data_IF_028113683020
#
_entry.id   IF_028113683020
#
_cell.length_a   1.000
_cell.length_b   1.000
_cell.length_c   1.000
_cell.angle_alpha   90.00
_cell.angle_beta   90.00
_cell.angle_gamma   90.00
#
_symmetry.space_group_name_H-M   'P 1'
#
loop_
_entity.id
_entity.type
_entity.pdbx_description
1 polymer ?
#
# COMPACT_ATOMS: atom_id res chain seq x y z
N UNK A 1 5.45 10.33 6.00
CA UNK A 1 6.95 10.40 5.71
C UNK A 1 7.14 10.55 4.05
N UNK A 2 6.38 10.53 2.86
CA UNK A 2 5.98 10.69 1.67
C UNK A 2 6.36 12.15 1.45
N UNK A 3 5.32 13.13 2.10
CA UNK A 3 4.67 14.83 2.15
C UNK A 3 5.75 15.18 2.75
N UNK A 4 7.45 14.84 3.54
CA UNK A 4 8.27 15.29 4.41
C UNK A 4 8.93 15.28 3.83
N UNK A 5 9.21 14.21 2.85
CA UNK A 5 10.70 13.84 1.84
C UNK A 5 10.11 14.55 0.31
N UNK A 6 8.91 15.14 -0.10
CA UNK A 6 8.53 15.82 -1.25
C UNK A 6 8.96 17.38 -0.68
N UNK A 7 8.97 18.02 0.42
CA UNK A 7 9.06 18.92 1.08
C UNK A 7 10.26 19.90 1.08
N UNK A 8 11.02 18.22 1.53
CA UNK A 8 12.71 18.11 1.67
C UNK A 8 13.33 18.50 0.21
N UNK A 9 12.51 17.67 -0.43
CA UNK A 9 13.51 17.25 -1.78
C UNK A 9 13.03 19.05 -3.08
N UNK A 10 12.07 20.06 -2.67
CA UNK A 10 11.32 21.24 -3.38
C UNK A 10 13.00 22.11 -2.71
N UNK A 11 13.83 22.08 -1.89
CA UNK A 11 14.43 22.81 -1.67
C UNK A 11 16.10 22.55 -2.30
N UNK A 12 15.97 21.68 -3.30
CA UNK A 12 17.17 21.32 -4.30
C UNK A 12 17.09 21.78 -5.06
N UNK A 13 18.64 22.45 -5.79
CA UNK A 13 18.41 23.24 -7.20
C UNK A 13 17.50 22.51 -8.37
N UNK A 14 17.24 23.85 -9.18
CA UNK A 14 16.17 23.42 -10.07
C UNK A 14 16.91 22.39 -10.83
N UNK A 15 18.25 22.22 -11.38
CA UNK A 15 18.54 21.09 -11.93
C UNK A 15 18.59 19.47 -11.84
N UNK A 16 17.88 19.86 -10.63
CA UNK A 16 17.43 18.25 -10.10
C UNK A 16 15.96 18.34 -10.12
N UNK A 17 15.57 17.61 -11.59
CA UNK A 17 13.87 18.15 -11.77
C UNK A 17 12.53 17.14 -11.34
N UNK A 18 13.36 15.62 -11.30
CA UNK A 18 12.72 14.59 -11.38
C UNK A 18 13.08 13.76 -10.00
N UNK A 19 12.03 13.22 -8.96
CA UNK A 19 12.69 12.82 -7.76
C UNK A 19 11.62 11.74 -7.95
N UNK A 20 11.67 10.23 -7.39
CA UNK A 20 10.58 9.23 -7.16
C UNK A 20 10.73 8.96 -5.68
N UNK A 21 10.18 9.96 -5.06
CA UNK A 21 10.20 9.71 -3.41
C UNK A 21 9.11 8.26 -3.22
N UNK A 22 9.36 7.30 -2.85
CA UNK A 22 8.83 6.01 -1.98
C UNK A 22 9.57 5.33 -0.89
N UNK A 23 9.07 4.93 -0.34
CA UNK A 23 9.93 4.29 1.06
C UNK A 23 10.88 3.11 0.22
N UNK A 24 12.00 2.81 0.27
CA UNK A 24 13.05 1.67 -0.07
C UNK A 24 13.05 0.56 1.00
N UNK A 25 12.10 0.40 1.65
CA UNK A 25 11.84 -0.35 2.72
C UNK A 25 10.50 -1.45 2.38
N UNK A 26 10.39 -2.49 1.44
CA UNK A 26 9.31 -3.27 1.23
C UNK A 26 8.66 -4.22 2.36
N UNK A 27 7.39 -4.17 2.12
CA UNK A 27 6.89 -5.19 3.32
C UNK A 27 5.69 -6.23 2.46
N UNK A 28 5.86 -7.26 2.82
CA UNK A 28 5.20 -8.21 1.90
C UNK A 28 3.56 -8.08 2.67
N UNK A 29 2.51 -8.11 1.29
CA UNK A 29 1.67 -8.07 2.15
C UNK A 29 0.64 -9.43 2.86
N UNK A 30 0.96 -10.31 2.29
CA UNK A 30 1.41 -11.44 3.38
C UNK A 30 1.24 -11.25 4.75
N UNK A 31 2.40 -10.78 5.15
CA UNK A 31 2.51 -10.44 6.64
C UNK A 31 2.07 -9.30 7.72
N UNK A 32 1.02 -8.44 6.49
CA UNK A 32 0.62 -7.46 6.61
C UNK A 32 -0.86 -8.28 7.09
N UNK A 33 -1.70 -9.31 6.37
CA UNK A 33 -2.40 -9.37 6.40
C UNK A 33 -2.63 -10.57 7.64
N UNK A 34 -1.50 -11.34 7.77
CA UNK A 34 -1.23 -12.15 9.37
C UNK A 34 -1.03 -11.13 10.13
N UNK A 35 -0.77 -10.57 10.52
CA UNK A 35 -0.79 -9.21 11.52
C UNK A 35 -2.41 -8.77 12.02
N UNK A 36 -3.04 -8.71 10.68
CA UNK A 36 -4.28 -7.93 10.86
C UNK A 36 -5.24 -9.55 11.23
N UNK A 37 -5.04 -10.31 10.87
CA UNK A 37 -6.05 -11.76 11.16
C UNK A 37 -5.73 -12.03 12.54
N UNK A 38 -4.58 -11.65 13.36
CA UNK A 38 -3.82 -11.84 14.58
C UNK A 38 -4.63 -11.17 15.66
N UNK A 39 -4.09 -9.77 15.47
CA UNK A 39 -5.15 -8.73 15.58
C UNK A 39 -6.91 -8.96 15.78
N UNK A 40 -7.65 -9.60 15.12
CA UNK A 40 -8.79 -9.66 15.43
C UNK A 40 -9.80 -9.02 14.41
N UNK A 41 -8.76 -8.64 13.67
CA UNK A 41 -9.52 -7.69 12.58
C UNK A 41 -10.63 -8.36 11.52
N UNK A 42 -11.07 -9.90 12.21
CA UNK A 42 -12.33 -10.56 11.06
C UNK A 42 -11.46 -11.34 10.08
N UNK A 43 -10.06 -10.96 9.87
CA UNK A 43 -9.66 -11.76 8.02
C UNK A 43 -9.85 -12.70 8.80
N UNK A 44 -9.78 -13.33 7.47
CA UNK A 44 -9.38 -15.01 7.15
C UNK A 44 -8.84 -15.39 5.79
N UNK A 45 -7.76 -16.41 6.05
CA UNK A 45 -7.48 -16.55 4.69
C UNK A 45 -8.51 -18.15 3.92
N UNK A 46 -8.58 -17.97 3.10
CA UNK A 46 -9.34 -18.84 1.82
C UNK A 46 -8.70 -18.95 0.99
N UNK A 47 -8.73 -20.33 0.13
CA UNK A 47 -8.07 -20.48 -0.97
C UNK A 47 -8.74 -19.80 -2.10
N UNK A 48 -8.05 -19.25 -3.21
CA UNK A 48 -8.17 -18.87 -4.29
C UNK A 48 -9.50 -19.15 -5.14
N UNK A 49 -10.23 -20.09 -5.07
CA UNK A 49 -11.05 -20.16 -5.77
C UNK A 49 -12.51 -20.20 -4.65
N UNK A 50 -12.44 -20.62 -3.30
CA UNK A 50 -13.46 -19.52 -2.75
C UNK A 50 -13.35 -18.35 -2.65
N UNK A 51 -12.58 -17.58 -2.51
CA UNK A 51 -12.05 -16.19 -2.83
C UNK A 51 -12.87 -15.67 -3.74
N UNK A 52 -12.54 -16.18 -4.86
CA UNK A 52 -12.95 -16.21 -6.62
C UNK A 52 -14.49 -15.96 -6.60
N UNK A 53 -15.28 -17.32 -5.94
CA UNK A 53 -16.49 -17.61 -5.51
C UNK A 53 -17.64 -16.25 -4.50
N UNK A 54 -16.89 -15.73 -3.72
CA UNK A 54 -17.34 -14.71 -2.87
C UNK A 54 -17.30 -13.89 -3.63
N UNK A 55 -16.06 -13.54 -4.51
CA UNK A 55 -16.19 -11.86 -5.36
C UNK A 55 -17.56 -11.97 -6.04
N UNK A 56 -17.68 -12.92 -6.90
CA UNK A 56 -18.81 -13.43 -8.08
C UNK A 56 -20.07 -13.05 -7.75
N UNK A 57 -20.33 -13.76 -5.64
CA UNK A 57 -21.24 -13.71 -5.55
C UNK A 57 -21.35 -11.79 -5.16
N UNK A 58 -20.65 -11.29 -4.31
CA UNK A 58 -20.78 -9.97 -4.17
C UNK A 58 -20.97 -9.16 -5.67
N UNK A 59 -20.69 -9.14 -6.65
CA UNK A 59 -20.54 -8.60 -7.91
C UNK A 59 -22.35 -8.95 -8.31
N UNK A 60 -23.13 -9.68 -7.87
CA UNK A 60 -24.34 -9.99 -8.16
C UNK A 60 -25.40 -9.41 -6.97
N UNK A 61 -24.74 -8.81 -5.99
CA UNK A 61 -25.57 -8.49 -4.53
C UNK A 61 -25.38 -6.74 -4.98
N UNK A 62 -26.43 -5.99 -6.02
CA UNK A 62 -25.71 -4.57 -5.58
C UNK A 62 -25.82 -3.65 -4.28
N UNK A 63 -25.58 -4.24 -3.28
CA UNK A 63 -25.39 -3.46 -1.80
C UNK A 63 -23.73 -3.86 -1.23
N UNK A 64 -23.92 -5.08 -1.99
CA UNK A 64 -22.46 -5.39 -1.47
C UNK A 64 -21.27 -4.36 -2.92
N UNK A 65 -21.84 -4.88 -3.97
CA UNK A 65 -21.00 -4.21 -5.33
C UNK A 65 -20.58 -3.05 -5.13
N UNK A 66 -21.57 -2.12 -4.27
CA UNK A 66 -21.17 -0.98 -3.88
C UNK A 66 -20.41 -0.46 -2.68
N UNK A 67 -20.30 -1.72 -1.78
CA UNK A 67 -19.15 -1.51 -0.83
C UNK A 67 -18.18 -1.62 -1.19
N UNK A 68 -18.04 -2.47 -2.23
CA UNK A 68 -16.71 -3.40 -2.86
C UNK A 68 -16.40 -2.67 -4.13
N UNK A 69 -16.86 -1.68 -4.38
CA UNK A 69 -16.66 -1.28 -5.88
C UNK A 69 -14.88 -0.96 -5.89
N UNK A 70 -14.19 -0.40 -5.17
CA UNK A 70 -12.86 0.01 -5.58
C UNK A 70 -11.86 -1.19 -5.68
N UNK A 71 -12.39 -2.31 -4.89
CA UNK A 71 -11.62 -4.03 -5.32
C UNK A 71 -12.06 -3.91 -6.37
N UNK A 72 -13.27 -4.59 -6.83
CA UNK A 72 -14.00 -5.06 -8.21
C UNK A 72 -13.11 -4.12 -9.26
N UNK A 73 -12.65 -3.16 -9.15
CA UNK A 73 -12.42 -2.47 -10.45
C UNK A 73 -10.73 -2.66 -10.51
N UNK A 74 -10.19 -2.73 -9.08
CA UNK A 74 -8.37 -3.21 -8.80
C UNK A 74 -8.32 -4.36 -9.51
N UNK A 75 -9.68 -5.07 -8.83
CA UNK A 75 -9.31 -6.56 -9.68
C UNK A 75 -9.71 -6.62 -10.94
N UNK A 76 -10.82 -6.23 -11.81
CA UNK A 76 -10.75 -6.08 -13.49
C UNK A 76 -9.46 -5.34 -14.26
N UNK A 77 -8.82 -4.53 -13.37
CA UNK A 77 -7.77 -3.53 -14.25
C UNK A 77 -6.23 -4.95 -13.96
N UNK A 78 -6.44 -6.01 -13.03
CA UNK A 78 -5.12 -6.14 -12.93
C UNK A 78 -5.30 -7.75 -13.44
N UNK A 79 -6.55 -8.06 -13.54
CA UNK A 79 -6.96 -9.42 -14.65
C UNK A 79 -6.41 -9.15 -16.06
N UNK A 80 -6.36 -7.92 -16.51
CA UNK A 80 -6.12 -7.18 -17.57
C UNK A 80 -4.88 -6.90 -18.36
N UNK A 81 -3.79 -6.65 -16.95
CA UNK A 81 -2.72 -6.57 -16.90
C UNK A 81 -1.25 -7.37 -17.04
N UNK A 82 -0.73 -8.07 -17.75
CA UNK A 82 0.68 -8.60 -17.74
C UNK A 82 1.30 -7.78 -17.12
N UNK A 83 1.75 -8.57 -15.79
CA UNK A 83 2.61 -7.94 -14.49
C UNK A 83 3.96 -8.08 -15.33
N UNK A 84 4.37 -6.90 -16.00
CA UNK A 84 5.50 -6.34 -16.31
C UNK A 84 6.41 -6.31 -15.19
N UNK A 85 7.11 -6.82 -14.89
CA UNK A 85 8.37 -6.75 -13.86
C UNK A 85 9.04 -5.23 -13.88
N UNK A 86 8.27 -4.13 -13.08
CA UNK A 86 8.78 -2.74 -13.62
C UNK A 86 9.65 -2.43 -12.63
N UNK A 87 11.01 -2.52 -11.92
CA UNK A 87 11.83 -2.06 -11.10
C UNK A 87 11.93 -0.52 -11.37
N UNK A 88 11.83 0.11 -10.43
CA UNK A 88 11.56 1.77 -10.17
C UNK A 88 13.04 1.78 -9.62
N UNK A 89 13.92 2.25 -10.19
CA UNK A 89 14.77 3.10 -9.46
C UNK A 89 14.71 4.63 -8.78
N UNK A 90 15.06 4.65 -7.39
CA UNK A 90 15.10 5.76 -6.78
C UNK A 90 16.42 6.04 -5.71
N UNK A 91 17.43 5.66 -6.72
CA UNK A 91 19.01 5.75 -5.57
C UNK A 91 19.36 7.02 -5.66
N UNK A 92 19.04 8.06 -6.81
CA UNK A 92 19.16 9.28 -6.73
C UNK A 92 18.56 10.08 -5.84
N UNK A 93 16.90 9.70 -6.06
CA UNK A 93 15.68 10.28 -4.74
C UNK A 93 16.63 10.10 -3.09
N UNK A 94 16.77 8.94 -3.26
CA UNK A 94 17.48 8.30 -1.48
C UNK A 94 18.78 8.85 -1.12
N UNK A 95 19.99 9.18 -2.22
CA UNK A 95 20.90 9.31 -1.45
C UNK A 95 20.74 11.30 -1.53
N UNK A 96 19.67 12.01 -2.42
CA UNK A 96 19.57 13.33 -2.17
C UNK A 96 19.14 13.65 -0.69
N UNK A 97 18.08 12.73 -0.16
CA UNK A 97 16.93 12.66 0.77
C UNK A 97 17.80 12.21 2.18
N UNK A 98 19.23 11.43 1.64
CA UNK A 98 20.00 11.15 2.77
C UNK A 98 20.84 12.16 2.79
N UNK A 99 21.43 13.15 1.94
CA UNK A 99 22.34 14.32 2.38
C UNK A 99 21.72 15.64 2.89
N UNK A 100 20.15 15.61 2.42
CA UNK A 100 19.36 16.62 3.60
C UNK A 100 18.61 15.94 5.03
N UNK A 101 19.32 15.07 5.43
CA UNK A 101 18.90 14.34 6.40
C UNK A 101 17.64 13.44 6.96
N UNK A 102 17.53 13.05 5.79
CA UNK A 102 16.01 12.04 5.69
C UNK A 102 15.97 10.95 5.56
N UNK A 103 15.72 9.82 6.37
CA UNK A 103 15.84 8.69 6.20
C UNK A 103 14.40 8.40 5.92
N UNK A 104 14.55 6.96 5.30
CA UNK A 104 12.76 6.28 5.76
C UNK A 104 12.81 5.43 6.59
N UNK A 105 11.64 5.43 7.18
CA UNK A 105 11.68 4.52 8.56
C UNK A 105 11.58 2.99 7.88
N UNK A 106 12.08 2.19 8.80
CA UNK A 106 11.86 0.31 8.23
C UNK A 106 10.57 0.22 8.35
N UNK A 107 9.81 -0.98 7.26
CA UNK A 107 8.70 -1.42 7.29
C UNK A 107 8.48 -2.51 8.59
N UNK A 108 8.96 -2.49 10.08
CA UNK A 108 8.88 -3.50 10.64
C UNK A 108 7.21 -3.43 11.05
N UNK A 109 6.89 -3.96 11.96
CA UNK A 109 5.70 -4.65 12.45
C UNK A 109 5.50 -3.25 13.25
N UNK A 110 6.19 -2.36 13.86
CA UNK A 110 5.65 -1.33 14.48
C UNK A 110 5.32 0.11 13.71
N UNK A 111 5.62 -0.09 12.33
CA UNK A 111 5.17 0.84 11.56
C UNK A 111 3.59 0.17 10.82
N UNK A 112 3.45 -1.05 10.29
CA UNK A 112 2.25 -1.55 10.29
C UNK A 112 1.64 -1.38 11.28
N UNK A 113 1.51 -1.59 12.65
CA UNK A 113 0.57 -1.05 13.81
C UNK A 113 0.09 0.02 13.75
N UNK A 114 1.39 1.01 13.62
CA UNK A 114 0.89 2.24 13.60
C UNK A 114 -0.10 2.61 12.40
N UNK A 115 0.19 2.05 11.56
CA UNK A 115 -1.01 2.51 10.44
C UNK A 115 -1.90 1.83 10.73
N UNK A 116 -2.43 0.92 10.88
CA UNK A 116 -3.55 0.02 11.37
C UNK A 116 -4.26 1.18 11.96
N UNK A 117 -3.43 1.79 13.58
CA UNK A 117 -4.25 2.05 14.69
C UNK A 117 -4.93 3.54 13.78
N UNK A 118 -3.65 4.13 13.27
CA UNK A 118 -4.01 4.89 12.63
C UNK A 118 -5.73 5.11 11.39
N UNK A 119 -5.45 4.21 10.85
CA UNK A 119 -6.73 3.95 9.95
C UNK A 119 -7.94 3.43 10.64
N UNK A 120 -7.93 2.49 11.59
CA UNK A 120 -8.84 2.18 12.85
C UNK A 120 -9.83 3.45 13.40
N UNK A 121 -8.76 4.32 14.12
CA UNK A 121 -9.24 5.69 14.39
C UNK A 121 -9.88 6.24 13.33
N UNK A 122 -9.81 5.99 11.98
CA UNK A 122 -10.94 6.98 11.12
C UNK A 122 -12.20 5.77 10.77
N UNK A 123 -12.18 5.17 11.33
CA UNK A 123 -13.55 4.08 11.37
C UNK A 123 -13.53 3.49 9.95
N UNK A 124 -12.17 3.54 9.32
CA UNK A 124 -12.33 2.49 7.99
C UNK A 124 -12.85 1.08 8.53
N UNK A 125 -12.72 0.61 9.63
CA UNK A 125 -13.25 -1.13 9.74
C UNK A 125 -14.52 -1.40 10.51
N UNK A 126 -14.93 0.08 10.39
CA UNK A 126 -16.74 0.12 11.06
C UNK A 126 -17.96 -0.29 10.06
#
# INVERSE_FOLDING_TARGET
>A
EVAHAIVMLATTPRECCVFHPYNIHTQFLGDVLMGLSTAGEGIKFVEQEDFNKAMEAAKSDPAKAKQMASLLAYQDMAHGQKTTDVTRDNDLTTQVLYRLGFTWSPTSWDYVERMLTAIGGLGFFD
#
